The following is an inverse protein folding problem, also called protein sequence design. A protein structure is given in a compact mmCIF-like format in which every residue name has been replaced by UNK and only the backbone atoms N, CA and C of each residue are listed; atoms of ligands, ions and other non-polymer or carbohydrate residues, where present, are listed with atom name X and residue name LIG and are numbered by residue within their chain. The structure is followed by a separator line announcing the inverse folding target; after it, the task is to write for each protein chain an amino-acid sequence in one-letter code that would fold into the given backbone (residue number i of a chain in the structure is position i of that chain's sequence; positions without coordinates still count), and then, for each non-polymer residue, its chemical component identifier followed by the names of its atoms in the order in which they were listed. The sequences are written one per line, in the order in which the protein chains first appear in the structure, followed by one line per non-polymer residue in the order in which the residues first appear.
data_IF_703032977316
#
_entry.id   IF_703032977316
#
_cell.length_a   1.000
_cell.length_b   1.000
_cell.length_c   1.000
_cell.angle_alpha   90.00
_cell.angle_beta   90.00
_cell.angle_gamma   90.00
#
_symmetry.space_group_name_H-M   'P 1'
#
loop_
_entity.id
_entity.type
_entity.pdbx_description
1 polymer ?
#
# COMPACT_ATOMS: atom_id res chain seq x y z
N UNK A 1 -12.26 9.47 19.60
CA UNK A 1 -13.92 9.58 19.98
C UNK A 1 -13.81 8.38 19.86
N UNK A 2 -15.77 8.58 20.92
CA UNK A 2 -16.53 7.13 21.34
C UNK A 2 -16.10 6.76 20.19
N UNK A 3 -16.83 7.15 19.02
CA UNK A 3 -17.72 6.00 17.53
C UNK A 3 -16.46 5.45 17.11
N UNK A 4 -15.31 5.82 17.11
CA UNK A 4 -13.88 4.97 16.65
C UNK A 4 -13.55 4.00 17.36
N UNK A 5 -13.84 4.12 18.94
CA UNK A 5 -13.91 2.81 19.60
C UNK A 5 -14.78 1.81 19.42
N UNK A 6 -16.63 2.61 19.52
CA UNK A 6 -17.44 1.51 19.22
C UNK A 6 -17.17 0.85 17.85
N UNK A 7 -16.91 1.79 16.37
CA UNK A 7 -16.28 0.54 15.22
C UNK A 7 -15.54 -0.14 15.38
N UNK A 8 -14.46 -0.12 16.03
CA UNK A 8 -13.22 -0.94 16.28
C UNK A 8 -13.74 -2.14 17.22
N UNK A 9 -14.42 -1.86 18.45
CA UNK A 9 -15.10 -3.06 18.63
C UNK A 9 -15.94 -3.84 17.89
N UNK A 10 -17.00 -2.99 17.39
CA UNK A 10 -18.15 -3.98 16.35
C UNK A 10 -17.12 -4.61 15.47
N UNK A 11 -15.78 -4.41 14.67
CA UNK A 11 -15.43 -5.07 14.11
C UNK A 11 -14.58 -6.45 14.29
N UNK A 12 -13.62 -5.85 15.33
CA UNK A 12 -13.39 -6.95 16.18
C UNK A 12 -14.72 -8.38 16.58
N UNK A 13 -15.66 -7.40 16.75
CA UNK A 13 -16.33 -8.86 17.56
C UNK A 13 -17.07 -9.69 16.16
N UNK A 14 -17.40 -9.19 15.19
CA UNK A 14 -17.44 -9.69 14.28
C UNK A 14 -16.32 -10.43 13.75
N UNK A 15 -15.14 -10.14 13.41
CA UNK A 15 -14.04 -10.77 13.19
C UNK A 15 -13.85 -12.29 14.11
N UNK A 16 -13.71 -12.06 15.21
CA UNK A 16 -14.12 -13.18 16.09
C UNK A 16 -15.29 -13.79 16.12
N UNK A 17 -16.73 -13.80 15.81
CA UNK A 17 -17.81 -14.90 15.45
C UNK A 17 -17.84 -15.21 14.00
N UNK A 18 -16.37 -14.80 12.73
CA UNK A 18 -16.30 -14.98 11.91
C UNK A 18 -15.00 -15.94 11.56
N UNK A 19 -14.65 -16.22 12.64
CA UNK A 19 -13.19 -16.84 12.73
C UNK A 19 -12.09 -16.64 11.75
N UNK A 20 -12.08 -15.35 11.75
CA UNK A 20 -11.20 -14.53 11.23
C UNK A 20 -9.89 -14.46 11.71
N UNK A 21 -8.68 -15.02 10.71
CA UNK A 21 -7.87 -15.14 10.90
C UNK A 21 -6.81 -14.28 10.73
N UNK A 22 -6.74 -12.87 9.81
CA UNK A 22 -6.04 -12.27 9.63
C UNK A 22 -7.32 -10.49 9.42
N UNK A 23 -7.10 -9.46 9.65
CA UNK A 23 -7.55 -8.37 8.86
C UNK A 23 -6.63 -7.69 8.73
N UNK A 24 -7.38 -6.99 7.31
CA UNK A 24 -6.09 -6.38 6.44
C UNK A 24 -6.54 -5.17 6.10
N UNK A 25 -6.39 -3.84 6.34
CA UNK A 25 -6.68 -2.86 6.03
C UNK A 25 -6.29 -2.15 4.62
N UNK A 26 -6.23 -1.60 3.85
CA UNK A 26 -6.23 -0.81 2.34
C UNK A 26 -6.51 0.38 2.52
N UNK A 27 -5.28 0.82 1.52
CA UNK A 27 -4.86 2.17 1.80
C UNK A 27 -4.11 2.77 0.48
N UNK A 28 -4.15 4.23 0.31
CA UNK A 28 -3.44 4.41 -0.96
C UNK A 28 -2.72 5.82 -0.19
N UNK A 29 -1.13 6.31 -0.13
CA UNK A 29 -0.59 7.45 -0.17
C UNK A 29 -0.20 8.17 -1.10
N UNK A 30 -0.30 9.37 -1.13
CA UNK A 30 0.16 10.25 -2.45
C UNK A 30 1.59 10.56 -1.89
N UNK A 31 2.44 10.52 -2.96
CA UNK A 31 4.11 10.05 -3.23
C UNK A 31 4.79 10.95 -4.51
N UNK A 32 5.88 11.33 -3.87
CA UNK A 32 6.38 11.42 -5.28
C UNK A 32 6.81 9.76 -5.99
N UNK A 33 6.16 9.47 -6.77
CA UNK A 33 6.22 8.37 -7.85
C UNK A 33 6.06 8.68 -9.34
N UNK A 34 6.68 8.00 -9.51
CA UNK A 34 6.03 8.45 -11.27
C UNK A 34 4.84 7.47 -11.66
N UNK A 35 3.51 7.61 -12.39
CA UNK A 35 2.80 6.99 -12.91
C UNK A 35 2.97 6.14 -13.85
N UNK A 36 4.33 6.02 -14.64
CA UNK A 36 4.97 4.81 -15.41
C UNK A 36 5.78 4.22 -15.12
N UNK A 37 5.84 3.63 -13.51
CA UNK A 37 6.20 2.92 -13.18
C UNK A 37 5.41 1.85 -12.46
N UNK A 38 5.96 0.26 -12.14
CA UNK A 38 4.96 -0.08 -11.08
C UNK A 38 4.85 0.00 -9.69
N UNK A 39 3.32 0.43 -9.25
CA UNK A 39 3.20 0.92 -7.97
C UNK A 39 3.64 0.15 -6.82
N UNK A 40 4.55 0.77 -5.82
CA UNK A 40 4.64 0.00 -4.60
C UNK A 40 3.72 0.05 -3.82
N UNK A 41 3.39 -1.01 -3.00
CA UNK A 41 2.99 -1.19 -1.77
C UNK A 41 3.69 -1.78 -0.66
N UNK A 42 3.60 -0.58 0.30
CA UNK A 42 4.25 -0.71 1.46
C UNK A 42 3.49 -1.77 2.16
N UNK A 43 3.92 -2.81 3.04
CA UNK A 43 2.72 -3.40 3.93
C UNK A 43 3.23 -2.92 5.33
N UNK A 44 2.48 -2.98 6.46
CA UNK A 44 2.86 -2.54 8.01
C UNK A 44 2.00 -3.56 9.09
N UNK A 45 2.60 -3.93 10.31
CA UNK A 45 1.91 -4.73 10.98
C UNK A 45 2.91 -3.99 12.25
N UNK A 46 2.10 -4.43 13.47
CA UNK A 46 2.55 -4.33 14.47
C UNK A 46 3.48 -5.63 14.82
N UNK A 47 2.38 -6.55 15.05
CA UNK A 47 3.21 -8.35 15.58
C UNK A 47 4.49 -8.82 14.09
N UNK A 48 5.14 -9.40 15.08
CA UNK A 48 6.63 -8.98 14.50
C UNK A 48 6.93 -10.87 13.92
N UNK A 49 5.75 -11.79 13.76
CA UNK A 49 5.65 -12.63 13.18
C UNK A 49 5.06 -12.37 12.06
N UNK A 50 4.04 -11.67 11.95
CA UNK A 50 3.38 -11.12 10.44
C UNK A 50 4.47 -10.17 10.10
N UNK A 51 5.02 -9.53 10.62
CA UNK A 51 6.36 -8.67 9.86
C UNK A 51 7.31 -9.86 8.94
N UNK A 52 7.89 -10.50 9.78
CA UNK A 52 8.78 -12.11 9.14
C UNK A 52 8.14 -12.52 8.12
N UNK A 53 7.30 -13.81 8.35
CA UNK A 53 6.23 -14.31 7.63
C UNK A 53 5.53 -13.26 6.22
N UNK A 54 5.54 -12.26 6.19
CA UNK A 54 5.03 -11.67 5.39
C UNK A 54 5.72 -10.44 4.42
N UNK A 55 6.98 -10.21 5.05
CA UNK A 55 7.69 -9.30 4.33
C UNK A 55 7.13 -8.06 4.42
N UNK A 56 6.26 -7.77 5.76
CA UNK A 56 5.93 -6.42 5.90
C UNK A 56 6.97 -5.51 7.05
N UNK A 57 6.97 -4.49 7.01
CA UNK A 57 7.33 -3.10 7.72
C UNK A 57 6.63 -2.60 9.10
N UNK A 58 8.01 -2.68 10.08
CA UNK A 58 7.27 -2.16 11.49
C UNK A 58 6.95 -0.50 10.91
N UNK A 59 5.73 -0.19 11.95
CA UNK A 59 5.41 1.34 11.78
C UNK A 59 6.35 1.93 12.35
N UNK A 60 6.87 3.23 11.55
CA UNK A 60 7.09 4.21 11.45
C UNK A 60 7.20 5.40 11.75
N UNK A 61 6.09 5.50 11.69
CA UNK A 61 5.19 7.07 11.53
C UNK A 61 4.55 6.88 13.60
N UNK A 62 5.22 7.95 13.94
CA UNK A 62 4.61 8.37 15.55
C UNK A 62 3.84 9.73 15.93
N UNK A 63 2.75 9.54 15.57
CA UNK A 63 1.49 10.86 15.86
C UNK A 63 -0.04 10.90 15.66
N UNK A 64 -0.53 11.17 15.77
CA UNK A 64 -1.98 10.68 15.55
C UNK A 64 -2.29 10.30 14.79
N UNK A 65 -3.14 8.75 15.36
CA UNK A 65 -3.79 7.65 15.14
C UNK A 65 -5.28 7.87 14.38
N UNK A 66 -5.26 7.51 13.48
CA UNK A 66 -6.64 7.43 12.45
C UNK A 66 -7.22 6.62 13.27
N UNK A 67 -8.68 6.26 12.50
CA UNK A 67 -9.22 5.19 12.11
C UNK A 67 -8.60 3.59 12.37
N UNK A 68 -7.75 3.88 11.26
CA UNK A 68 -6.87 2.21 10.90
C UNK A 68 -6.19 2.27 11.87
N UNK A 69 -5.41 3.18 12.79
CA UNK A 69 -4.67 2.84 14.31
C UNK A 69 -5.51 2.50 15.36
N UNK A 70 -6.46 2.98 15.68
CA UNK A 70 -7.56 2.52 16.12
C UNK A 70 -7.95 0.98 16.46
N UNK A 71 -8.03 0.46 15.10
CA UNK A 71 -8.70 -0.56 14.46
C UNK A 71 -7.45 -1.20 14.65
N UNK A 72 -6.59 -1.26 14.14
CA UNK A 72 -5.12 -2.22 14.75
C UNK A 72 -5.16 -2.35 16.44
N UNK A 73 -4.83 -1.55 17.01
CA UNK A 73 -4.97 -1.36 18.47
C UNK A 73 -5.82 -2.21 19.50
N UNK A 74 -6.93 -1.91 18.52
CA UNK A 74 -8.14 -2.78 19.07
C UNK A 74 -7.90 -4.44 18.89
N UNK A 75 -7.29 -4.65 17.54
CA UNK A 75 -6.83 -6.15 17.05
C UNK A 75 -6.06 -6.85 17.78
N UNK A 76 -4.46 -5.68 18.00
CA UNK A 76 -3.78 -6.56 18.97
C UNK A 76 -4.27 -6.94 20.32
N UNK A 77 -5.39 -5.51 21.17
CA UNK A 77 -6.00 -6.01 22.47
C UNK A 77 -6.67 -7.44 22.57
N UNK A 78 -7.51 -7.66 21.85
CA UNK A 78 -8.12 -9.12 20.99
C UNK A 78 -7.37 -10.33 20.68
N UNK A 79 -6.02 -10.20 20.33
CA UNK A 79 -4.84 -11.24 19.98
C UNK A 79 -5.21 -11.18 18.52
N UNK A 80 -6.27 -10.68 17.68
CA UNK A 80 -6.01 -10.45 15.96
C UNK A 80 -5.11 -10.29 15.12
N UNK A 81 -4.44 -10.86 14.80
CA UNK A 81 -3.34 -10.70 13.98
C UNK A 81 -4.12 -9.35 12.96
N UNK A 82 -3.14 -8.48 12.54
CA UNK A 82 -4.11 -7.26 11.32
C UNK A 82 -2.49 -6.55 11.19
N UNK A 83 -2.90 -6.60 10.00
CA UNK A 83 -1.75 -5.82 9.04
C UNK A 83 -2.00 -4.24 7.88
N UNK A 84 -1.47 -3.38 7.73
CA UNK A 84 -2.13 -2.50 6.52
C UNK A 84 -1.44 -2.45 5.40
N UNK A 85 -1.96 -2.31 4.24
CA UNK A 85 -1.26 -2.02 2.64
C UNK A 85 -1.96 -1.03 2.62
N UNK A 86 -0.47 -0.45 1.88
CA UNK A 86 -0.70 1.57 0.93
C UNK A 86 0.10 1.76 -0.04
N UNK A 87 -0.30 1.84 -1.25
CA UNK A 87 -0.23 1.91 -2.33
C UNK A 87 0.11 3.24 -2.65
N UNK A 88 1.19 3.76 -3.63
CA UNK A 88 2.44 4.77 -3.57
C UNK A 88 1.60 5.12 -4.51
N UNK A 89 0.49 6.28 -4.49
CA UNK A 89 0.27 7.34 -5.94
C UNK A 89 0.84 8.39 -6.03
N UNK A 90 0.77 8.65 -7.48
CA UNK A 90 1.93 10.04 -7.51
C UNK A 90 0.46 10.80 -7.54
N UNK A 91 0.81 11.83 -6.31
CA UNK A 91 0.75 13.26 -5.91
C UNK A 91 0.25 14.23 -7.04
N UNK A 92 0.99 14.62 -8.38
CA UNK A 92 0.09 15.42 -9.19
C UNK A 92 -0.40 15.04 -9.96
N UNK A 93 -1.13 13.55 -10.06
CA UNK A 93 -2.57 13.80 -10.56
C UNK A 93 -3.52 13.41 -10.12
N UNK A 94 -4.77 14.78 -10.34
CA UNK A 94 -5.34 15.18 -9.63
C UNK A 94 -6.71 14.03 -10.01
N UNK A 95 -6.45 13.38 -10.93
CA UNK A 95 -7.77 12.17 -11.60
C UNK A 95 -8.20 11.02 -10.87
N UNK A 96 -9.49 10.87 -10.40
CA UNK A 96 -9.81 9.90 -9.58
C UNK A 96 -10.97 9.49 -10.40
N UNK A 97 -11.04 7.85 -9.92
CA UNK A 97 -10.29 6.58 -9.07
C UNK A 97 -8.94 6.36 -9.99
N UNK A 98 -7.58 6.18 -9.10
CA UNK A 98 -6.70 5.72 -9.25
C UNK A 98 -6.57 4.21 -9.57
N UNK A 99 -7.01 3.48 -11.08
CA UNK A 99 -7.46 2.14 -11.09
C UNK A 99 -5.94 1.33 -11.03
N UNK A 100 -4.22 1.71 -11.09
CA UNK A 100 -3.02 1.23 -11.28
C UNK A 100 -2.50 1.13 -9.76
N UNK A 101 -3.22 2.14 -8.98
CA UNK A 101 -2.98 1.71 -7.40
C UNK A 101 -3.84 0.81 -6.57
N UNK A 102 -4.82 0.51 -7.09
CA UNK A 102 -6.03 0.06 -6.62
C UNK A 102 -5.95 -1.69 -6.97
N UNK A 103 -5.08 -1.65 -8.32
CA UNK A 103 -4.81 -2.99 -9.00
C UNK A 103 -3.56 -3.51 -8.01
N UNK A 104 -2.67 -2.30 -7.64
CA UNK A 104 -1.38 -3.31 -6.86
C UNK A 104 -2.06 -3.75 -5.40
N UNK A 105 -3.05 -3.36 -4.67
CA UNK A 105 -3.81 -4.04 -4.01
C UNK A 105 -3.34 -5.33 -3.68
N UNK A 106 -4.99 -5.67 -4.71
CA UNK A 106 -5.23 -7.20 -4.57
C UNK A 106 -3.75 -7.84 -5.54
N UNK A 107 -2.60 -7.53 -6.31
CA UNK A 107 -1.95 -8.43 -5.89
C UNK A 107 -1.07 -8.72 -5.34
N UNK A 108 -0.32 -7.50 -4.39
CA UNK A 108 0.26 -7.79 -3.17
C UNK A 108 -1.05 -8.64 -2.31
N UNK A 109 -2.13 -8.50 -1.99
CA UNK A 109 -2.73 -9.52 -1.36
C UNK A 109 -2.65 -10.95 -1.81
N UNK A 110 -2.70 -11.44 -3.04
CA UNK A 110 -2.64 -12.96 -3.80
C UNK A 110 -1.03 -13.53 -2.85
N UNK A 111 -0.14 -12.52 -3.27
CA UNK A 111 1.16 -13.03 -3.32
C UNK A 111 1.26 -13.00 -1.44
N UNK A 112 0.71 -12.24 -0.65
CA UNK A 112 1.10 -12.80 0.92
C UNK A 112 0.13 -13.61 1.57
N UNK A 113 -1.12 -14.07 0.77
CA UNK A 113 -2.36 -15.08 1.09
C UNK A 113 -2.52 -16.41 0.59
N UNK A 114 -1.89 -16.03 -0.52
CA UNK A 114 -2.01 -17.15 -1.61
C UNK A 114 -3.57 -16.84 -2.61
N UNK A 115 -4.05 -16.26 -2.59
CA UNK A 115 -5.53 -16.50 -3.00
C UNK A 115 -5.38 -15.65 -4.33
N UNK A 116 -6.02 -16.30 -5.42
CA UNK A 116 -5.79 -15.77 -7.03
C UNK A 116 -7.20 -14.40 -6.95
N UNK A 117 -7.38 -13.34 -7.12
CA UNK A 117 -8.45 -12.36 -7.27
C UNK A 117 -8.28 -12.30 -8.91
N UNK A 118 -9.47 -12.47 -9.63
CA UNK A 118 -9.99 -11.81 -10.70
C UNK A 118 -9.63 -9.98 -11.02
N UNK A 119 -8.89 -9.76 -11.50
CA UNK A 119 -8.28 -8.24 -11.24
C UNK A 119 -8.65 -7.33 -13.33
N UNK A 120 -8.92 -8.48 -14.04
CA UNK A 120 -9.18 -8.47 -15.44
C UNK A 120 -9.85 -6.24 -15.70
N UNK A 121 -10.76 -6.61 -15.19
CA UNK A 121 -11.00 -5.18 -15.39
C UNK A 121 -10.56 -3.65 -14.54
N UNK A 122 -9.44 -4.42 -13.62
CA UNK A 122 -9.02 -2.92 -13.03
C UNK A 122 -7.31 -3.18 -14.00
N UNK A 123 -7.17 -4.23 -14.62
CA UNK A 123 -5.69 -4.27 -15.71
C UNK A 123 -6.10 -3.68 -16.51
N UNK A 124 -7.21 -3.41 -17.07
CA UNK A 124 -7.59 -2.57 -18.27
C UNK A 124 -7.90 -1.14 -18.07
N UNK A 125 -8.38 -1.02 -17.19
CA UNK A 125 -8.83 0.43 -16.48
C UNK A 125 -7.32 1.36 -16.00
N UNK A 126 -6.22 0.13 -15.63
CA UNK A 126 -5.11 0.68 -15.29
C UNK A 126 -4.23 0.93 -16.31
N UNK A 127 -4.39 0.59 -17.87
CA UNK A 127 -3.41 0.63 -18.77
C UNK A 127 -4.13 2.13 -19.33
N UNK A 128 -5.63 2.31 -19.29
CA UNK A 128 -6.29 3.41 -19.88
C UNK A 128 -5.80 4.32 -18.99
N UNK A 129 -5.74 4.19 -17.86
CA UNK A 129 -5.48 5.25 -16.54
C UNK A 129 -3.84 5.84 -17.28
N UNK A 130 -2.69 5.14 -16.94
CA UNK A 130 -1.50 5.52 -17.30
C UNK A 130 -1.59 6.43 -18.75
N UNK A 131 -2.14 5.66 -19.73
CA UNK A 131 -2.05 6.52 -21.27
C UNK A 131 -2.34 7.66 -20.89
N UNK A 132 -3.77 7.71 -20.59
CA UNK A 132 -4.40 9.36 -20.11
C UNK A 132 -3.65 10.10 -19.80
N UNK A 133 -2.93 9.77 -17.94
CA UNK A 133 -2.19 10.53 -17.63
C UNK A 133 -0.64 10.84 -18.71
N UNK A 134 -0.15 10.13 -18.93
CA UNK A 134 0.90 10.26 -19.66
C UNK A 134 0.74 11.49 -20.76
N UNK A 135 -0.59 11.18 -21.52
CA UNK A 135 -1.04 12.33 -22.26
C UNK A 135 -1.05 13.74 -21.66
N UNK A 136 -1.41 13.89 -20.59
CA UNK A 136 -1.48 14.85 -19.74
C UNK A 136 -0.45 15.63 -19.30
N UNK A 137 0.54 14.77 -19.26
CA UNK A 137 1.70 15.38 -18.62
C UNK A 137 2.61 15.78 -19.83
N UNK A 138 2.16 15.01 -20.89
CA UNK A 138 3.15 15.45 -22.24
C UNK A 138 2.42 16.82 -22.46
N UNK A 139 1.41 17.44 -22.34
CA UNK A 139 1.27 18.86 -22.83
C UNK A 139 1.56 20.26 -21.49
N UNK A 140 2.39 19.79 -20.91
CA UNK A 140 2.78 20.49 -19.31
C UNK A 140 4.52 20.27 -19.38
N UNK A 141 5.13 20.77 -20.24
CA UNK A 141 6.34 20.83 -19.95
C UNK A 141 7.16 20.58 -18.41
N UNK A 142 6.33 21.53 -17.79
CA UNK A 142 7.11 21.61 -16.10
C UNK A 142 6.68 20.48 -15.64
N UNK A 143 5.62 19.66 -15.55
CA UNK A 143 5.10 18.52 -15.06
C UNK A 143 5.80 17.34 -15.71
N UNK A 144 6.33 17.29 -17.00
CA UNK A 144 7.26 16.79 -17.86
C UNK A 144 8.03 16.03 -17.36
N UNK A 145 9.12 17.58 -16.96
CA UNK A 145 10.23 17.66 -16.23
C UNK A 145 10.45 17.23 -15.16
N UNK A 146 9.09 17.60 -14.56
CA UNK A 146 8.64 17.06 -13.13
C UNK A 146 9.19 15.00 -13.31
N UNK A 147 8.12 14.08 -13.66
CA UNK A 147 7.64 13.00 -13.66
C UNK A 147 9.08 12.31 -14.79
N UNK A 148 10.15 13.07 -15.41
CA UNK A 148 11.35 12.35 -15.77
C UNK A 148 12.55 12.26 -14.49
N UNK A 149 11.81 13.30 -13.65
CA UNK A 149 13.30 13.36 -12.93
C UNK A 149 12.70 12.20 -11.85
N UNK A 150 11.39 11.90 -11.38
CA UNK A 150 10.80 10.72 -10.80
C UNK A 150 11.30 9.34 -10.85
N UNK A 151 10.77 9.60 -12.77
CA UNK A 151 11.11 8.63 -13.29
C UNK A 151 12.81 7.78 -12.85
N UNK A 152 13.76 8.71 -12.98
CA UNK A 152 15.04 8.51 -13.03
C UNK A 152 15.09 8.15 -11.52
N UNK A 153 14.69 8.59 -10.84
CA UNK A 153 15.03 8.31 -9.26
C UNK A 153 14.50 6.99 -8.77
N UNK A 154 13.12 5.92 -9.32
CA UNK A 154 12.88 5.16 -9.36
C UNK A 154 13.68 4.03 -10.27
N UNK A 155 14.06 4.66 -11.16
CA UNK A 155 14.94 3.45 -11.91
C UNK A 155 16.56 3.74 -11.37
N UNK A 156 16.95 4.09 -10.68
CA UNK A 156 18.02 4.34 -9.66
C UNK A 156 17.87 3.39 -8.22
N UNK A 157 16.56 3.37 -7.81
CA UNK A 157 16.23 2.89 -6.67
C UNK A 157 15.89 1.03 -6.92
N UNK A 158 15.66 0.96 -7.77
CA UNK A 158 15.35 -0.53 -8.63
C UNK A 158 16.68 -1.22 -8.66
N UNK A 159 17.64 -0.28 -9.38
CA UNK A 159 18.77 -0.87 -10.00
C UNK A 159 20.47 -0.50 -8.33
N UNK A 160 19.64 -0.11 -6.97
CA UNK A 160 20.34 -0.55 -6.39
C UNK A 160 20.47 -1.50 -5.39
N UNK A 161 21.15 -2.72 -4.96
CA UNK A 161 21.45 -3.74 -4.20
C UNK A 161 20.58 -3.48 -3.32
N UNK A 162 20.28 -4.41 -2.87
CA UNK A 162 18.81 -4.61 -1.46
C UNK A 162 20.40 -4.39 -0.02
N UNK A 163 20.43 -3.47 0.58
CA UNK A 163 20.81 -3.26 1.97
C UNK A 163 21.26 -4.84 2.66
N UNK A 164 20.34 -5.60 2.57
CA UNK A 164 20.28 -6.69 3.46
C UNK A 164 21.05 -7.91 2.57
N UNK A 165 21.25 -8.47 1.78
CA UNK A 165 22.46 -8.56 0.84
C UNK A 165 23.93 -8.47 0.66
N UNK A 166 24.33 -7.60 1.32
CA UNK A 166 25.58 -7.21 1.74
C UNK A 166 26.02 -8.14 2.38
N UNK A 167 27.24 -9.00 2.13
CA UNK A 167 27.89 -9.73 3.25
C UNK A 167 28.28 -8.53 4.38
N UNK A 168 28.20 -9.48 5.66
CA UNK A 168 28.54 -8.87 6.65
C UNK A 168 30.11 -9.46 6.77
N UNK A 169 30.94 -7.79 6.48
CA UNK A 169 32.56 -7.99 6.26
C UNK A 169 32.60 -8.73 8.28
N UNK A 170 33.51 -9.99 7.96
CA UNK A 170 34.85 -10.33 8.94
C UNK A 170 35.78 -9.43 9.51
#
# INVERSE_FOLDING_TARGET
SMRWRTYSETVVELAEALGVQLVVTLGALLADVPHSRPVSVTGMASDLGLIERMDLQAPTYEGPTGITGVLHAACAEAGLPSCSLWAAVPHYVAVVPNPKGALAIPRRLETLVGVNVDASSLEEAAVDYERQVSRAVEMDPEVQAFVERLEKAADEEEGSPDPSQLPSGD
#
